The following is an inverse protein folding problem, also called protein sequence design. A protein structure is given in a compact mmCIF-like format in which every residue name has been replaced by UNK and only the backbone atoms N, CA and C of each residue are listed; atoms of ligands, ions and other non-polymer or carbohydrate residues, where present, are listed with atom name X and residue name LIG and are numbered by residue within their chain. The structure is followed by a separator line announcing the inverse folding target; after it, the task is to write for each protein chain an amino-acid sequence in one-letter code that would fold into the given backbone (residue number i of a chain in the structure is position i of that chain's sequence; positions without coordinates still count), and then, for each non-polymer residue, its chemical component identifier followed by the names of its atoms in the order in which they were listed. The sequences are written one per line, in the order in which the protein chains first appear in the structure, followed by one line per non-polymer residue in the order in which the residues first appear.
data_IF_809254053069
#
_entry.id   IF_809254053069
#
_cell.length_a   1.000
_cell.length_b   1.000
_cell.length_c   1.000
_cell.angle_alpha   90.00
_cell.angle_beta   90.00
_cell.angle_gamma   90.00
#
_symmetry.space_group_name_H-M   'P 1'
#
loop_
_entity.id
_entity.type
_entity.pdbx_description
1 polymer ?
#
# COMPACT_ATOMS: atom_id res chain seq x y z
N UNK A 1 -38.87 6.79 -19.19
CA UNK A 1 -38.47 5.77 -17.77
C UNK A 1 -37.45 5.33 -18.54
N UNK A 2 -36.87 4.48 -19.30
CA UNK A 2 -36.03 3.29 -19.84
C UNK A 2 -34.52 3.96 -19.62
N UNK A 3 -34.91 5.48 -20.29
CA UNK A 3 -33.02 6.47 -20.37
C UNK A 3 -32.97 6.94 -18.54
N UNK A 4 -33.65 6.60 -17.88
CA UNK A 4 -33.02 7.15 -16.67
C UNK A 4 -32.83 6.19 -15.94
N UNK A 5 -33.31 5.08 -15.71
CA UNK A 5 -32.82 3.99 -15.51
C UNK A 5 -31.32 3.49 -16.31
N UNK A 6 -31.23 3.84 -16.91
CA UNK A 6 -29.90 3.27 -17.70
C UNK A 6 -28.93 4.89 -17.16
N UNK A 7 -29.30 6.29 -17.12
CA UNK A 7 -28.18 7.16 -16.66
C UNK A 7 -28.00 6.70 -14.70
N UNK A 8 -28.91 6.32 -13.99
CA UNK A 8 -28.85 5.70 -12.75
C UNK A 8 -27.87 4.75 -12.76
N UNK A 9 -27.93 3.51 -13.15
CA UNK A 9 -26.91 2.41 -13.34
C UNK A 9 -25.43 3.08 -13.46
N UNK A 10 -25.68 3.91 -15.10
CA UNK A 10 -23.94 4.44 -15.08
C UNK A 10 -23.70 5.27 -14.09
N UNK A 11 -24.42 6.31 -12.92
CA UNK A 11 -24.31 6.98 -12.61
C UNK A 11 -23.35 5.69 -11.22
N UNK A 12 -24.35 5.13 -10.79
CA UNK A 12 -23.70 4.25 -9.56
C UNK A 12 -22.01 3.74 -10.22
N UNK A 13 -22.34 2.80 -11.16
CA UNK A 13 -21.13 2.39 -12.17
C UNK A 13 -19.81 3.22 -11.71
N UNK A 14 -19.84 4.61 -11.93
CA UNK A 14 -18.67 5.67 -11.78
C UNK A 14 -18.15 5.31 -10.96
N UNK A 15 -19.59 5.74 -9.45
CA UNK A 15 -19.15 6.30 -8.20
C UNK A 15 -18.56 4.97 -7.39
N UNK A 16 -18.58 3.62 -7.94
CA UNK A 16 -18.31 2.70 -7.58
C UNK A 16 -16.83 2.81 -7.76
N UNK A 17 -16.08 2.85 -9.27
CA UNK A 17 -14.94 2.60 -9.92
C UNK A 17 -13.97 3.57 -9.09
N UNK A 18 -14.54 4.92 -8.41
CA UNK A 18 -13.71 6.04 -8.15
C UNK A 18 -12.98 5.66 -6.77
N UNK A 19 -14.25 4.67 -6.07
CA UNK A 19 -14.14 4.60 -4.57
C UNK A 19 -13.19 3.35 -4.76
N UNK A 20 -13.01 2.11 -5.62
CA UNK A 20 -12.31 1.76 -5.41
C UNK A 20 -10.87 1.84 -5.95
N UNK A 21 -10.75 2.76 -6.98
CA UNK A 21 -9.34 3.72 -7.18
C UNK A 21 -8.39 4.34 -5.86
N UNK A 22 -9.65 4.98 -4.78
CA UNK A 22 -9.07 5.72 -4.16
C UNK A 22 -8.62 5.04 -2.38
N UNK A 23 -9.67 3.55 -3.01
CA UNK A 23 -8.90 2.67 -1.72
C UNK A 23 -7.45 2.52 -2.13
N UNK A 24 -7.43 2.09 -3.74
CA UNK A 24 -6.22 1.55 -3.70
C UNK A 24 -4.78 2.46 -3.87
N UNK A 25 -5.19 3.68 -3.75
CA UNK A 25 -4.32 4.64 -3.24
C UNK A 25 -3.97 4.97 -2.24
N UNK A 26 -5.05 4.63 -1.01
CA UNK A 26 -4.88 4.78 0.09
C UNK A 26 -4.34 3.28 0.64
N UNK A 27 -4.77 2.17 0.11
CA UNK A 27 -3.87 0.83 0.33
C UNK A 27 -2.62 1.01 0.38
N UNK A 28 -2.02 1.84 -0.66
CA UNK A 28 -0.73 1.66 -1.78
C UNK A 28 0.51 2.82 -0.58
N UNK A 29 -0.40 3.99 0.10
CA UNK A 29 0.18 5.18 0.74
C UNK A 29 0.27 4.11 2.20
N UNK A 30 -0.32 3.73 3.00
CA UNK A 30 -0.44 3.40 3.93
C UNK A 30 0.97 1.95 4.12
N UNK A 31 0.91 1.07 2.61
CA UNK A 31 1.81 0.05 2.64
C UNK A 31 3.10 0.59 2.64
N UNK A 32 3.39 1.72 1.74
CA UNK A 32 4.75 2.34 1.59
C UNK A 32 5.26 2.90 3.16
N UNK A 33 4.17 3.77 3.42
CA UNK A 33 4.57 4.45 4.83
C UNK A 33 4.55 3.47 6.28
N UNK A 34 4.28 2.24 6.26
CA UNK A 34 4.41 1.18 6.97
C UNK A 34 5.82 0.65 7.10
N UNK A 35 5.63 0.59 5.89
CA UNK A 35 7.19 -0.48 5.70
C UNK A 35 8.49 0.84 5.74
N UNK A 36 8.55 2.22 5.49
CA UNK A 36 9.12 2.94 5.48
C UNK A 36 9.39 3.22 6.83
N UNK A 37 8.42 3.24 7.91
CA UNK A 37 8.26 3.59 9.08
C UNK A 37 9.01 2.20 9.92
N UNK A 38 9.34 1.04 9.49
CA UNK A 38 9.65 -0.61 9.97
C UNK A 38 11.29 -0.35 9.85
N UNK A 39 11.58 0.16 8.69
CA UNK A 39 12.78 0.14 8.31
C UNK A 39 13.63 1.51 8.76
N UNK A 40 13.33 2.44 8.84
CA UNK A 40 13.76 3.59 9.19
C UNK A 40 13.96 3.66 11.05
N UNK A 41 13.08 2.69 11.53
CA UNK A 41 13.66 2.14 13.00
C UNK A 41 14.61 1.82 13.31
N UNK A 42 15.47 0.88 12.50
CA UNK A 42 16.42 0.08 12.31
C UNK A 42 18.07 1.40 11.71
N UNK A 43 17.36 2.39 11.19
CA UNK A 43 18.64 3.23 11.05
C UNK A 43 19.75 2.45 10.14
N UNK A 44 19.77 1.23 9.31
CA UNK A 44 20.92 0.86 9.24
C UNK A 44 21.47 -0.27 9.88
N UNK A 45 21.12 -0.79 11.40
CA UNK A 45 21.15 -1.58 12.06
C UNK A 45 20.73 -2.77 11.60
N UNK A 46 22.02 -3.91 12.24
CA UNK A 46 20.92 -5.27 12.07
C UNK A 46 20.09 -5.69 13.16
N UNK A 47 19.01 -5.96 13.11
CA UNK A 47 18.18 -5.99 13.99
C UNK A 47 18.11 -7.85 14.34
N UNK A 48 17.57 -7.98 15.60
CA UNK A 48 17.26 -9.68 15.60
C UNK A 48 15.82 -9.91 14.76
N UNK A 49 15.24 -10.91 14.22
CA UNK A 49 14.26 -11.65 14.20
C UNK A 49 13.10 -10.59 14.80
N UNK A 50 13.08 -11.22 16.13
CA UNK A 50 12.19 -11.16 17.28
C UNK A 50 11.79 -9.32 17.13
N UNK A 51 12.80 -9.06 16.83
CA UNK A 51 13.00 -7.40 16.89
C UNK A 51 12.19 -6.78 15.79
N UNK A 52 12.54 -7.11 14.48
CA UNK A 52 11.85 -7.27 13.20
C UNK A 52 10.22 -7.42 13.69
N UNK A 53 9.83 -8.38 14.07
CA UNK A 53 7.97 -9.23 14.04
C UNK A 53 8.20 -8.46 15.18
N UNK A 54 8.41 -7.91 16.16
CA UNK A 54 7.71 -7.03 17.34
C UNK A 54 7.43 -5.56 16.49
N UNK A 55 8.24 -5.28 15.63
CA UNK A 55 8.39 -3.95 15.19
C UNK A 55 7.06 -3.77 13.55
N UNK A 56 6.88 -4.90 13.12
CA UNK A 56 5.68 -5.24 12.39
C UNK A 56 4.64 -5.25 12.82
N UNK A 57 4.24 -5.82 13.26
CA UNK A 57 3.30 -5.95 14.57
C UNK A 57 2.67 -4.45 15.24
N UNK A 58 3.48 -4.26 15.59
CA UNK A 58 3.52 -2.72 16.31
C UNK A 58 2.85 -1.86 15.96
N UNK A 59 4.01 -1.52 14.77
CA UNK A 59 3.78 -0.16 13.57
C UNK A 59 2.28 -0.35 13.11
N UNK A 60 1.62 -1.91 12.70
CA UNK A 60 0.52 -2.01 12.09
C UNK A 60 -0.72 -1.73 13.30
N UNK A 61 -0.21 -1.48 14.61
CA UNK A 61 -1.23 -1.14 15.83
C UNK A 61 -1.58 0.38 15.87
N UNK A 62 -0.80 0.78 14.56
CA UNK A 62 -0.87 2.65 14.83
C UNK A 62 -2.18 2.94 13.59
N UNK A 63 -1.79 1.96 12.65
CA UNK A 63 -2.85 2.58 11.37
C UNK A 63 -4.43 1.84 10.97
N UNK A 64 -5.27 2.87 12.27
CA UNK A 64 -6.41 2.30 12.53
C UNK A 64 -7.27 1.42 11.49
N UNK A 65 -7.55 2.22 10.17
CA UNK A 65 -7.58 1.62 9.26
C UNK A 65 -7.82 0.77 8.14
N UNK A 66 -6.12 0.55 7.98
CA UNK A 66 -5.02 -0.63 7.17
C UNK A 66 -4.60 -1.64 8.40
N UNK A 67 -4.96 -1.60 9.81
CA UNK A 67 -4.72 -2.41 10.56
C UNK A 67 -4.70 -3.85 10.38
N UNK A 68 -5.97 -4.42 9.83
CA UNK A 68 -6.71 -5.47 10.07
C UNK A 68 -5.87 -5.99 8.64
N UNK A 69 -5.31 -5.11 7.42
CA UNK A 69 -4.64 -5.59 6.07
C UNK A 69 -3.09 -5.58 6.57
N UNK A 70 -2.58 -4.68 7.13
CA UNK A 70 -1.52 -4.66 7.66
C UNK A 70 -0.99 -6.03 8.59
N UNK A 71 -1.70 -6.50 9.44
CA UNK A 71 -1.32 -7.64 10.09
C UNK A 71 -1.64 -9.09 9.32
N UNK A 72 -2.78 -9.08 8.33
CA UNK A 72 -2.90 -10.28 7.73
C UNK A 72 -1.61 -10.31 6.88
N UNK A 73 -1.02 -8.92 6.05
CA UNK A 73 0.01 -9.04 5.29
C UNK A 73 1.18 -9.19 5.85
N UNK A 74 1.70 -8.60 7.35
CA UNK A 74 2.71 -9.52 7.79
C UNK A 74 3.21 -10.97 8.17
N UNK A 75 1.64 -11.46 8.89
CA UNK A 75 1.46 -12.83 8.94
C UNK A 75 1.54 -13.99 7.36
N UNK A 76 1.23 -13.43 6.69
CA UNK A 76 1.41 -14.02 4.88
C UNK A 76 2.57 -13.77 4.49
N UNK A 77 3.21 -13.13 4.96
CA UNK A 77 4.62 -12.76 4.01
C UNK A 77 5.87 -12.18 4.77
N UNK A 78 5.43 -12.84 6.29
CA UNK A 78 6.71 -12.37 7.35
C UNK A 78 8.02 -12.72 6.77
N UNK A 79 8.44 -13.41 6.26
CA UNK A 79 9.83 -13.74 5.85
C UNK A 79 10.69 -12.81 5.31
N UNK A 80 10.03 -12.72 4.21
CA UNK A 80 9.61 -11.77 2.70
C UNK A 80 9.64 -10.85 3.49
N UNK A 81 9.08 -9.77 4.42
CA UNK A 81 8.87 -8.90 4.79
C UNK A 81 10.35 -8.45 5.56
N UNK A 82 10.80 -9.53 6.30
CA UNK A 82 12.30 -9.23 7.24
C UNK A 82 12.69 -9.16 6.54
N UNK A 83 13.48 -9.80 5.20
CA UNK A 83 14.37 -9.85 4.16
C UNK A 83 14.40 -8.29 3.47
N UNK A 84 13.33 -7.96 2.96
CA UNK A 84 12.81 -6.44 2.23
C UNK A 84 13.19 -5.80 2.80
N UNK A 85 12.77 -5.28 4.86
CA UNK A 85 12.61 -4.66 5.52
C UNK A 85 14.01 -3.72 6.22
N UNK A 86 15.09 -4.97 5.97
CA UNK A 86 16.68 -5.11 6.47
C UNK A 86 17.23 -4.37 4.99
N UNK A 87 16.84 -4.34 3.69
CA UNK A 87 18.03 -4.32 2.72
C UNK A 87 18.18 -3.01 2.96
N UNK A 88 19.50 -2.79 1.85
CA UNK A 88 20.01 -1.66 1.52
C UNK A 88 20.58 -1.69 0.34
N UNK A 89 20.19 -1.26 -0.93
CA UNK A 89 18.81 0.06 -0.63
C UNK A 89 17.85 -0.55 -0.36
N UNK A 90 17.01 -0.07 0.19
CA UNK A 90 15.16 -0.02 0.50
C UNK A 90 14.56 0.95 -0.41
N UNK A 91 13.74 -0.28 -0.47
CA UNK A 91 12.68 0.73 -1.38
C UNK A 91 11.41 0.21 -1.23
N UNK A 92 10.62 1.25 -1.05
CA UNK A 92 9.08 0.83 -0.15
C UNK A 92 8.06 0.53 -1.26
N UNK A 93 7.80 0.92 -2.28
CA UNK A 93 7.23 1.06 -3.93
C UNK A 93 7.62 -0.13 -4.56
N UNK A 94 8.80 -1.02 -4.45
CA UNK A 94 9.26 -2.28 -4.85
C UNK A 94 8.30 -3.50 -3.86
N UNK A 95 8.52 -3.16 -2.74
CA UNK A 95 7.77 -4.30 -1.32
C UNK A 95 6.20 -3.90 -1.68
N UNK A 96 5.85 -2.64 -1.74
CA UNK A 96 4.54 -2.82 -1.68
C UNK A 96 3.55 -3.05 -3.03
N UNK A 97 4.07 -2.70 -4.25
CA UNK A 97 4.13 -3.53 -5.58
C UNK A 97 3.78 -5.22 -5.43
N UNK A 98 4.92 -5.95 -4.74
CA UNK A 98 5.15 -7.30 -4.59
C UNK A 98 4.23 -7.50 -3.33
N UNK A 99 3.58 -6.96 -2.04
CA UNK A 99 2.41 -6.86 -1.24
C UNK A 99 1.14 -7.03 -1.86
N UNK A 100 1.22 -6.65 -3.25
CA UNK A 100 0.22 -6.30 -4.25
C UNK A 100 -1.05 -5.61 -3.20
N UNK A 101 -0.28 -4.20 -2.86
CA UNK A 101 -0.82 -2.72 -1.80
C UNK A 101 -0.45 -1.61 -3.08
N UNK A 102 0.35 -2.08 -3.46
CA UNK A 102 0.71 -1.08 -4.79
C UNK A 102 0.24 -1.50 -6.07
N UNK A 103 0.21 -0.62 -7.08
CA UNK A 103 -0.36 -1.41 -8.63
C UNK A 103 1.26 -1.13 -9.25
N UNK A 104 1.61 -1.90 -10.07
CA UNK A 104 2.67 -2.21 -10.84
C UNK A 104 3.11 -0.81 -11.74
N UNK A 105 3.58 -0.22 -11.54
CA UNK A 105 3.90 1.20 -12.21
C UNK A 105 3.87 1.51 -13.87
N UNK A 106 3.94 0.31 -14.25
CA UNK A 106 3.77 -0.28 -15.61
C UNK A 106 2.15 0.08 -16.14
N UNK A 107 1.59 0.60 -15.03
CA UNK A 107 -0.33 0.36 -15.43
C UNK A 107 -0.87 1.84 -15.01
N UNK A 108 0.71 2.69 -14.69
CA UNK A 108 0.14 4.04 -14.90
C UNK A 108 -0.19 4.27 -15.70
N UNK A 109 -1.30 4.30 -16.30
CA UNK A 109 -2.05 5.59 -17.45
C UNK A 109 -0.92 7.12 -17.23
N UNK A 110 -0.63 7.21 -18.74
CA UNK A 110 0.44 8.62 -18.66
C UNK A 110 -0.95 9.71 -18.07
N UNK A 111 -0.82 9.94 -17.15
CA UNK A 111 -1.36 11.44 -16.57
C UNK A 111 -0.42 12.45 -16.57
N UNK A 112 -1.09 13.34 -18.80
CA UNK A 112 -0.36 14.18 -19.27
C UNK A 112 -1.05 15.29 -18.43
N UNK A 113 0.44 15.84 -17.53
CA UNK A 113 0.42 17.14 -16.72
C UNK A 113 1.08 18.07 -17.83
N UNK A 114 0.13 19.06 -17.76
CA UNK A 114 0.44 20.60 -18.67
C UNK A 114 1.64 21.13 -18.05
N UNK A 115 2.91 20.96 -18.54
CA UNK A 115 3.53 21.85 -17.50
C UNK A 115 4.04 22.93 -18.21
N UNK A 116 3.01 23.84 -17.96
CA UNK A 116 3.18 25.19 -18.24
C UNK A 116 4.42 25.90 -17.34
N UNK A 117 5.67 26.30 -17.70
CA UNK A 117 6.47 27.21 -16.35
C UNK A 117 6.49 28.24 -17.73
#
# INVERSE_FOLDING_TARGET
MKVFFVLFFLLELIISAESALRMADFQCSQCQVFVASVHGWFSGKRPSRRQIIKKLNGTCKRYAKYKRRCLSTVQNNLEFLIDEVTKNPFDASALCESLKDCAPLTDSVEFDYPSNF
#
